data_IF_549869738107
#
_entry.id   IF_549869738107
#
_cell.length_a   1.000
_cell.length_b   1.000
_cell.length_c   1.000
_cell.angle_alpha   90.00
_cell.angle_beta   90.00
_cell.angle_gamma   90.00
#
_symmetry.space_group_name_H-M   'P 1'
#
loop_
_entity.id
_entity.type
_entity.pdbx_description
1 polymer ?
#
# COMPACT_ATOMS: atom_id res chain seq x y z
N UNK A 1 -9.57 13.43 8.04
CA UNK A 1 -8.15 12.41 7.66
C UNK A 1 -8.64 11.45 7.21
N UNK A 2 -9.73 10.39 7.39
CA UNK A 2 -10.45 9.51 7.23
C UNK A 2 -10.84 9.18 5.34
N UNK A 3 -10.76 9.98 4.36
CA UNK A 3 -10.81 10.46 3.03
C UNK A 3 -9.52 10.33 2.17
N UNK A 4 -8.48 10.16 3.29
CA UNK A 4 -7.09 10.11 2.33
C UNK A 4 -6.51 8.43 2.60
N UNK A 5 -6.87 8.07 3.89
CA UNK A 5 -6.89 6.49 4.59
C UNK A 5 -7.39 5.66 3.04
N UNK A 6 -8.40 5.78 3.62
CA UNK A 6 -9.33 4.96 1.91
C UNK A 6 -9.09 5.00 1.07
N UNK A 7 -8.87 6.31 0.48
CA UNK A 7 -8.07 6.93 -1.00
C UNK A 7 -7.08 5.60 -1.40
N UNK A 8 -5.94 5.85 -0.07
CA UNK A 8 -4.57 4.69 -0.87
C UNK A 8 -5.03 3.76 -0.27
N UNK A 9 -5.78 3.01 0.23
CA UNK A 9 -6.53 1.73 0.47
C UNK A 9 -7.08 1.42 -0.84
N UNK A 10 -8.28 1.48 -1.17
CA UNK A 10 -8.62 1.70 -2.70
C UNK A 10 -7.83 1.96 -4.43
N UNK A 11 -6.76 2.39 -4.07
CA UNK A 11 -5.76 2.89 -5.03
C UNK A 11 -4.68 1.24 -4.82
N UNK A 12 -4.32 1.12 -3.62
CA UNK A 12 -3.38 -0.05 -3.27
C UNK A 12 -4.52 -1.30 -3.86
N UNK A 13 -5.71 -1.42 -3.13
CA UNK A 13 -6.36 -2.42 -3.80
C UNK A 13 -6.54 -2.54 -5.58
N UNK A 14 -6.36 -1.51 -6.06
CA UNK A 14 -6.67 -1.51 -7.48
C UNK A 14 -5.38 -1.73 -8.00
N UNK A 15 -4.19 -1.45 -7.83
CA UNK A 15 -3.02 -1.80 -7.81
C UNK A 15 -2.77 -3.11 -8.01
N UNK A 16 -3.14 -3.73 -7.26
CA UNK A 16 -3.22 -5.41 -6.76
C UNK A 16 -3.99 -5.92 -8.10
N UNK A 17 -5.45 -5.83 -8.44
CA UNK A 17 -6.14 -6.04 -9.10
C UNK A 17 -5.72 -5.88 -10.45
N UNK A 18 -5.30 -4.74 -11.10
CA UNK A 18 -4.30 -4.52 -12.25
C UNK A 18 -3.40 -5.52 -12.50
N UNK A 19 -2.25 -5.57 -11.54
CA UNK A 19 -1.51 -6.34 -11.49
C UNK A 19 -1.88 -8.16 -12.24
N UNK A 20 -2.93 -8.68 -11.32
CA UNK A 20 -3.29 -10.02 -11.42
C UNK A 20 -3.93 -9.90 -13.06
N UNK A 21 -4.87 -8.70 -13.34
CA UNK A 21 -5.07 -8.83 -14.54
C UNK A 21 -4.31 -9.10 -15.67
N UNK A 22 -3.02 -8.25 -15.12
CA UNK A 22 -2.07 -7.84 -16.32
C UNK A 22 -1.32 -8.87 -16.55
N UNK A 23 -1.08 -10.01 -15.56
CA UNK A 23 -0.31 -11.28 -15.29
C UNK A 23 -1.59 -12.32 -15.72
N UNK A 24 -2.42 -12.11 -15.95
CA UNK A 24 -3.22 -13.08 -16.31
C UNK A 24 -3.15 -12.63 -17.98
N UNK A 25 -3.48 -11.83 -18.26
CA UNK A 25 -2.96 -11.44 -19.80
C UNK A 25 -1.67 -11.89 -20.11
N UNK A 26 -0.70 -11.64 -19.16
CA UNK A 26 0.51 -12.43 -19.95
C UNK A 26 0.66 -13.59 -20.08
N UNK A 27 0.50 -14.74 -19.45
CA UNK A 27 -0.07 -15.78 -19.58
C UNK A 27 -0.26 -16.46 -20.77
N UNK A 28 -1.76 -15.59 -20.77
CA UNK A 28 -2.67 -15.81 -22.21
C UNK A 28 -1.97 -15.78 -23.67
N UNK A 29 -1.18 -14.59 -23.56
CA UNK A 29 -0.43 -13.71 -24.93
C UNK A 29 0.59 -14.55 -24.89
N UNK A 30 1.04 -15.21 -23.80
CA UNK A 30 2.89 -15.71 -24.16
C UNK A 30 1.57 -17.67 -24.04
N UNK A 31 1.02 -17.95 -24.65
CA UNK A 31 0.61 -19.12 -25.00
C UNK A 31 0.30 -18.65 -26.54
N UNK A 32 -0.26 -17.72 -27.06
CA UNK A 32 -0.59 -17.09 -28.52
C UNK A 32 0.22 -16.97 -29.24
N UNK A 33 1.38 -16.02 -28.87
CA UNK A 33 2.58 -15.55 -29.62
C UNK A 33 3.92 -16.08 -29.42
N UNK A 34 4.08 -16.10 -30.35
CA UNK A 34 5.60 -16.78 -31.18
C UNK A 34 7.07 -16.80 -30.17
N UNK A 35 7.94 -17.43 -30.47
CA UNK A 35 8.93 -17.99 -29.15
C UNK A 35 9.58 -16.99 -28.97
N UNK A 36 9.91 -15.83 -29.49
CA UNK A 36 10.84 -14.78 -28.94
C UNK A 36 10.68 -13.47 -28.17
N UNK A 37 9.27 -13.29 -28.56
CA UNK A 37 8.60 -11.99 -27.23
C UNK A 37 7.73 -12.25 -25.97
N UNK A 38 8.20 -14.08 -26.03
CA UNK A 38 7.89 -14.23 -24.50
C UNK A 38 9.24 -13.63 -23.58
N UNK A 39 10.36 -13.73 -24.10
CA UNK A 39 11.82 -13.42 -23.48
C UNK A 39 11.82 -11.60 -22.97
N UNK A 40 11.00 -11.13 -23.96
CA UNK A 40 11.04 -9.51 -23.68
C UNK A 40 10.04 -9.41 -22.38
N UNK A 41 9.00 -10.30 -22.36
CA UNK A 41 8.43 -10.17 -21.17
C UNK A 41 9.11 -10.22 -19.40
N UNK A 42 10.11 -11.29 -19.59
CA UNK A 42 10.86 -10.71 -18.27
C UNK A 42 11.49 -9.60 -17.67
N UNK A 43 12.11 -8.26 -18.62
CA UNK A 43 12.40 -7.57 -18.18
C UNK A 43 11.20 -6.56 -17.78
N UNK A 44 10.16 -7.05 -18.35
CA UNK A 44 9.16 -6.19 -18.20
C UNK A 44 8.50 -6.64 -16.99
N UNK A 45 8.79 -7.67 -16.33
CA UNK A 45 8.05 -7.63 -15.02
C UNK A 45 9.13 -7.69 -13.81
N UNK A 46 10.25 -7.81 -14.07
CA UNK A 46 11.22 -7.28 -13.68
C UNK A 46 11.46 -5.68 -12.84
N UNK A 47 10.77 -4.92 -13.51
CA UNK A 47 10.80 -3.63 -14.11
C UNK A 47 9.07 -3.35 -13.04
N UNK A 48 7.95 -4.06 -13.45
CA UNK A 48 7.07 -4.01 -12.75
C UNK A 48 7.14 -4.31 -11.14
N UNK A 49 7.92 -4.90 -10.74
CA UNK A 49 8.25 -5.22 -9.54
C UNK A 49 8.56 -4.49 -8.82
N UNK A 50 10.10 -4.13 -9.16
CA UNK A 50 10.63 -3.02 -8.72
C UNK A 50 9.66 -1.35 -8.76
N UNK A 51 8.99 -1.40 -9.58
CA UNK A 51 8.35 0.50 -9.57
C UNK A 51 7.11 -0.54 -8.26
N UNK A 52 6.41 -1.56 -8.25
CA UNK A 52 5.46 -2.19 -7.31
C UNK A 52 6.67 -1.90 -5.92
N UNK A 53 7.47 -1.99 -5.78
CA UNK A 53 8.08 -2.17 -4.08
C UNK A 53 8.29 -0.43 -4.05
N UNK A 54 8.65 0.04 -4.89
CA UNK A 54 9.43 1.74 -4.94
C UNK A 54 8.05 2.71 -4.37
N UNK A 55 6.94 2.25 -4.89
CA UNK A 55 5.53 2.90 -4.78
C UNK A 55 5.42 2.45 -3.45
N UNK A 56 5.26 1.08 -2.99
CA UNK A 56 4.54 0.37 -2.25
C UNK A 56 5.57 0.42 -0.75
N UNK A 57 6.66 -0.33 -0.65
CA UNK A 57 7.32 0.01 0.39
C UNK A 57 8.10 1.55 0.62
N UNK A 58 8.47 2.17 -0.25
CA UNK A 58 9.48 3.20 -0.38
C UNK A 58 8.51 4.66 0.02
N UNK A 59 7.43 4.60 -1.16
CA UNK A 59 6.59 6.31 -0.66
C UNK A 59 5.45 5.47 0.40
N UNK A 60 4.50 4.85 0.51
CA UNK A 60 3.81 4.79 0.88
C UNK A 60 3.70 4.30 2.47
N UNK A 61 4.52 3.50 2.76
CA UNK A 61 5.08 3.02 4.29
C UNK A 61 5.18 4.20 5.33
N UNK A 62 6.03 5.34 4.87
CA UNK A 62 6.21 6.40 5.93
C UNK A 62 4.70 7.30 6.08
N UNK A 63 4.31 7.58 5.02
CA UNK A 63 2.62 8.05 5.00
C UNK A 63 1.52 7.38 5.66
N UNK A 64 2.27 6.02 6.14
CA UNK A 64 0.92 5.45 6.90
C UNK A 64 1.52 5.09 8.28
N UNK A 65 2.90 5.70 8.88
CA UNK A 65 3.24 5.79 10.05
C UNK A 65 2.96 6.28 10.96
N UNK A 66 2.88 5.39 12.40
CA UNK A 66 1.61 5.92 13.43
C UNK A 66 2.42 6.83 14.06
N UNK A 67 3.43 6.80 14.22
CA UNK A 67 4.72 7.53 15.00
C UNK A 67 4.81 9.03 14.03
N UNK A 68 4.40 9.18 12.97
CA UNK A 68 4.48 10.53 11.87
C UNK A 68 3.57 10.52 12.17
N UNK A 69 1.98 10.36 12.40
CA UNK A 69 0.94 11.00 12.62
C UNK A 69 0.74 11.36 14.10
N UNK A 70 1.33 10.18 15.39
CA UNK A 70 1.20 11.36 16.59
C UNK A 70 2.07 12.03 16.71
N UNK A 71 2.76 12.19 15.72
CA UNK A 71 3.95 13.51 16.11
C UNK A 71 3.35 14.94 15.47
N UNK A 72 2.59 14.60 14.39
CA UNK A 72 1.77 15.46 13.52
C UNK A 72 0.57 16.28 14.23
N UNK A 73 0.05 14.91 15.30
CA UNK A 73 -1.06 15.11 16.09
C UNK A 73 -0.05 16.17 17.34
N UNK A 74 0.58 15.89 17.78
CA UNK A 74 1.46 16.53 18.66
C UNK A 74 1.76 18.37 18.44
N UNK A 75 2.26 18.14 16.88
CA UNK A 75 2.50 19.83 16.68
C UNK A 75 1.13 20.37 16.52
N UNK A 76 -0.04 19.88 16.14
CA UNK A 76 -1.30 20.52 15.91
C UNK A 76 -1.31 21.01 17.52
N UNK A 77 -1.81 20.22 18.34
CA UNK A 77 -1.87 20.16 19.67
C UNK A 77 -1.02 21.19 20.04
N UNK A 78 0.27 22.09 19.94
CA UNK A 78 1.24 22.66 20.30
C UNK A 78 0.70 23.65 20.29
N UNK A 79 0.70 24.23 18.51
CA UNK A 79 0.14 25.39 18.23
C UNK A 79 -1.09 25.67 18.33
N UNK A 80 -1.70 24.77 18.79
CA UNK A 80 -3.20 25.32 19.30
C UNK A 80 -3.02 26.43 20.28
N UNK A 81 -1.83 25.79 21.48
CA UNK A 81 -1.79 26.16 22.76
C UNK A 81 -0.94 27.29 22.78
N UNK A 82 -0.36 27.44 21.70
CA UNK A 82 1.02 28.29 21.27
C UNK A 82 0.31 29.89 20.49
N UNK A 83 -0.33 29.22 19.50
CA UNK A 83 -0.21 30.10 18.42
C UNK A 83 -2.16 30.36 18.00
N UNK A 84 -2.86 29.98 19.01
CA UNK A 84 -4.40 29.69 18.89
C UNK A 84 -4.83 29.23 17.30
N UNK A 85 -4.34 28.36 16.66
CA UNK A 85 -4.28 27.60 15.35
C UNK A 85 -5.50 26.83 15.41
N UNK A 86 -6.48 27.29 14.50
CA UNK A 86 -7.94 26.89 14.63
C UNK A 86 -8.14 25.12 14.36
N UNK A 87 -6.61 24.80 13.50
CA UNK A 87 -6.97 23.40 13.05
C UNK A 87 -6.58 22.43 13.72
N UNK A 88 -6.64 22.46 14.87
CA UNK A 88 -6.25 21.67 15.94
C UNK A 88 -8.20 21.12 16.45
N UNK A 89 -8.75 22.06 16.06
CA UNK A 89 -10.22 22.52 16.64
C UNK A 89 -10.70 21.77 15.24
N UNK A 90 -10.73 22.31 14.20
CA UNK A 90 -11.22 21.21 12.99
C UNK A 90 -10.92 20.20 12.65
N UNK A 91 -9.52 19.79 13.17
CA UNK A 91 -8.99 18.32 13.14
C UNK A 91 -10.06 17.02 14.47
N UNK A 92 -10.47 17.76 15.54
CA UNK A 92 -10.90 17.14 16.36
C UNK A 92 -12.86 17.04 15.82
N UNK A 93 -13.14 18.37 15.26
CA UNK A 93 -14.36 17.81 14.98
C UNK A 93 -14.56 17.05 13.90
N UNK A 94 -13.67 17.18 12.44
CA UNK A 94 -13.93 15.59 12.06
C UNK A 94 -13.50 14.48 12.35
N UNK A 95 -12.58 14.70 13.48
CA UNK A 95 -12.19 12.79 13.45
C UNK A 95 -13.84 12.41 14.72
N UNK A 96 -14.16 13.13 15.50
CA UNK A 96 -15.02 13.16 16.51
C UNK A 96 -14.25 12.19 17.57
N UNK A 97 -13.37 13.55 18.34
CA UNK A 97 -12.44 13.09 18.95
C UNK A 97 -12.06 14.67 20.29
N UNK A 98 -11.83 14.39 21.25
CA UNK A 98 -11.73 15.57 22.30
C UNK A 98 -10.61 15.31 22.85
N UNK A 99 -9.60 16.47 22.87
CA UNK A 99 -8.51 16.57 23.82
C UNK A 99 -7.35 15.50 23.43
N UNK A 100 -6.16 15.70 23.78
CA UNK A 100 -4.93 14.17 23.07
C UNK A 100 -5.55 13.37 23.68
N UNK A 101 -5.36 13.03 25.10
CA UNK A 101 -6.07 11.88 25.54
C UNK A 101 -7.05 11.70 26.18
N UNK A 102 -7.93 12.84 26.15
CA UNK A 102 -9.11 13.47 26.48
C UNK A 102 -9.81 14.79 26.72
N UNK A 103 -11.15 15.27 27.47
CA UNK A 103 -11.18 16.38 27.28
C UNK A 103 -11.09 16.99 28.70
N UNK A 104 -10.01 16.06 29.35
CA UNK A 104 -9.73 16.51 30.50
C UNK A 104 -8.20 17.22 30.30
N UNK A 105 -7.22 16.67 29.12
CA UNK A 105 -6.19 17.67 28.50
C UNK A 105 -6.43 19.31 28.34
N UNK A 106 -7.41 19.52 28.01
CA UNK A 106 -7.87 21.10 28.05
C UNK A 106 -7.62 21.86 29.68
N UNK A 107 -8.11 20.67 30.69
CA UNK A 107 -8.23 21.19 32.25
C UNK A 107 -6.48 21.67 32.55
N UNK A 108 -5.79 20.73 32.03
CA UNK A 108 -4.24 20.60 32.51
C UNK A 108 -3.67 21.88 32.52
N UNK A 109 -4.08 22.83 31.01
CA UNK A 109 -4.22 23.74 30.70
C UNK A 109 -4.85 25.28 30.78
N UNK A 110 -5.82 24.98 31.69
CA UNK A 110 -6.64 26.03 32.39
C UNK A 110 -7.63 26.68 31.16
N UNK A 111 -7.75 25.74 30.28
CA UNK A 111 -8.30 26.21 29.18
C UNK A 111 -10.01 25.54 29.26
N UNK A 112 -10.85 26.09 29.05
CA UNK A 112 -12.72 25.67 28.84
C UNK A 112 -12.22 24.44 27.57
N UNK A 113 -12.85 23.36 27.86
CA UNK A 113 -13.42 22.41 27.24
C UNK A 113 -14.26 23.28 25.59
N UNK A 114 -13.72 23.00 24.25
CA UNK A 114 -14.07 24.24 23.08
C UNK A 114 -15.26 23.35 22.45
N UNK A 115 -16.31 24.12 22.18
CA UNK A 115 -17.91 23.45 21.93
C UNK A 115 -17.53 22.53 20.63
N UNK A 116 -16.94 22.16 19.80
CA UNK A 116 -16.55 21.11 18.82
C UNK A 116 -16.68 20.05 19.46
N UNK A 117 -16.06 19.72 20.52
CA UNK A 117 -16.15 18.31 21.71
C UNK A 117 -17.68 18.11 21.92
N UNK A 118 -18.74 18.91 21.57
CA UNK A 118 -19.91 18.38 22.51
C UNK A 118 -20.74 17.93 20.92
N UNK A 119 -21.06 16.89 20.83
CA UNK A 119 -21.74 16.60 19.95
C UNK A 119 -23.06 15.88 20.14
N UNK A 120 -24.25 16.66 19.61
CA UNK A 120 -25.71 16.64 20.04
C UNK A 120 -25.85 17.09 21.58
N UNK A 121 -25.01 18.05 21.97
CA UNK A 121 -25.25 18.58 23.17
C UNK A 121 -24.28 17.18 24.34
N UNK A 122 -23.92 15.96 24.05
CA UNK A 122 -23.17 15.17 24.84
C UNK A 122 -21.69 15.38 24.17
N UNK A 123 -21.11 15.36 25.62
CA UNK A 123 -19.14 15.97 25.49
C UNK A 123 -18.39 14.22 25.48
N UNK A 124 -17.51 14.38 24.13
CA UNK A 124 -16.74 13.32 23.78
C UNK A 124 -15.90 13.16 24.47
N UNK A 125 -15.75 11.99 24.93
CA UNK A 125 -14.88 11.22 25.98
C UNK A 125 -13.66 10.91 25.21
N UNK A 126 -13.49 10.13 24.14
CA UNK A 126 -12.60 10.08 23.60
C UNK A 126 -11.36 10.47 22.89
N UNK A 127 -10.57 10.56 23.40
CA UNK A 127 -9.10 11.11 22.69
C UNK A 127 -8.89 10.62 21.72
N UNK A 128 -8.51 12.02 20.87
CA UNK A 128 -7.42 12.07 19.56
C UNK A 128 -6.41 10.89 19.72
N UNK A 129 -5.39 11.16 20.26
CA UNK A 129 -4.90 9.89 20.39
C UNK A 129 -5.09 8.44 20.19
N UNK A 130 -6.14 7.59 21.04
CA UNK A 130 -6.95 6.68 20.93
C UNK A 130 -7.37 6.51 19.43
N UNK A 131 -7.37 7.71 18.68
CA UNK A 131 -8.54 7.77 17.38
C UNK A 131 -7.61 7.45 16.41
N UNK A 132 -6.41 8.14 16.51
CA UNK A 132 -5.23 7.96 15.70
C UNK A 132 -4.54 6.62 15.69
N UNK A 133 -4.17 6.31 17.13
CA UNK A 133 -4.17 4.60 17.37
C UNK A 133 -4.54 3.54 16.59
N UNK A 134 -6.24 3.53 17.26
CA UNK A 134 -6.91 2.45 16.39
C UNK A 134 -6.89 2.15 15.21
N UNK A 135 -6.94 3.67 14.43
CA UNK A 135 -7.20 3.86 12.98
C UNK A 135 -6.32 3.31 12.03
N UNK A 136 -4.89 3.92 12.70
CA UNK A 136 -3.93 4.10 11.62
C UNK A 136 -3.44 2.63 12.12
N UNK A 137 -3.03 1.93 13.30
CA UNK A 137 -2.29 0.88 13.39
C UNK A 137 -3.48 0.08 12.81
N UNK A 138 -5.02 -0.64 12.64
CA UNK A 138 -5.40 -1.38 11.88
C UNK A 138 -5.33 -1.39 10.22
N UNK A 139 -5.03 -0.23 10.18
CA UNK A 139 -4.64 0.57 8.09
C UNK A 139 -3.15 -0.03 8.39
N UNK A 140 -2.56 0.42 9.00
CA UNK A 140 -0.87 0.41 8.74
C UNK A 140 -0.36 -1.32 8.72
N UNK A 141 -1.46 -2.01 9.40
CA UNK A 141 -1.18 -3.71 9.34
C UNK A 141 -1.65 -4.04 8.08
N UNK A 142 -2.95 -3.56 7.77
CA UNK A 142 -3.58 -4.12 6.83
C UNK A 142 -3.04 -3.92 5.39
N UNK A 143 -2.01 -2.47 5.08
CA UNK A 143 -1.53 -2.09 4.44
C UNK A 143 -0.39 -3.21 4.32
N UNK A 144 0.55 -3.75 5.01
CA UNK A 144 1.92 -4.34 5.06
C UNK A 144 0.81 -5.38 4.76
N UNK A 145 0.47 -5.93 5.04
CA UNK A 145 -0.35 -7.87 4.47
C UNK A 145 -0.66 -7.30 3.16
N UNK A 146 -1.09 -6.35 2.36
CA UNK A 146 -1.35 -6.43 1.51
C UNK A 146 -0.22 -6.17 0.44
N UNK A 147 0.82 -5.00 0.96
CA UNK A 147 2.46 -5.41 -0.34
C UNK A 147 3.09 -6.22 -0.18
N UNK A 148 3.02 -7.37 1.24
CA UNK A 148 3.33 -8.28 1.13
C UNK A 148 3.09 -9.36 0.22
N UNK A 149 1.43 -8.57 0.27
CA UNK A 149 0.75 -10.36 -0.95
C UNK A 149 1.35 -9.74 -2.20
N UNK A 150 1.11 -8.74 -2.68
CA UNK A 150 1.58 -7.64 -4.16
C UNK A 150 2.73 -8.43 -4.25
N UNK A 151 4.14 -7.95 -3.52
CA UNK A 151 5.18 -8.55 -3.77
C UNK A 151 5.25 -10.36 -3.90
N UNK A 152 4.41 -11.40 -3.15
CA UNK A 152 4.49 -12.51 -3.34
C UNK A 152 3.75 -13.01 -4.49
N UNK A 153 2.75 -12.25 -4.96
CA UNK A 153 2.43 -12.81 -6.16
C UNK A 153 3.00 -12.01 -7.12
N UNK A 154 3.44 -10.94 -7.45
CA UNK A 154 4.51 -10.70 -8.52
C UNK A 154 6.05 -11.66 -8.63
N UNK A 155 6.59 -11.71 -7.51
CA UNK A 155 7.36 -12.73 -7.13
C UNK A 155 7.01 -14.25 -7.79
N UNK A 156 6.16 -14.81 -7.17
CA UNK A 156 5.04 -16.28 -7.42
C UNK A 156 4.91 -16.35 -9.37
N UNK A 157 4.87 -15.06 -10.08
CA UNK A 157 4.46 -15.00 -10.97
C UNK A 157 5.88 -15.30 -12.09
N UNK A 158 6.73 -14.34 -11.44
CA UNK A 158 8.29 -14.09 -12.07
C UNK A 158 9.04 -15.80 -12.15
N UNK A 159 8.52 -16.20 -10.89
CA UNK A 159 8.83 -18.26 -10.67
C UNK A 159 8.24 -18.80 -11.83
N UNK A 160 6.83 -18.80 -11.77
CA UNK A 160 6.38 -19.87 -13.19
C UNK A 160 6.90 -19.32 -14.35
N UNK A 161 6.72 -18.09 -14.70
CA UNK A 161 6.93 -17.44 -16.05
C UNK A 161 8.65 -17.92 -16.36
N UNK A 162 9.49 -17.51 -15.53
CA UNK A 162 10.95 -18.57 -15.97
C UNK A 162 11.11 -19.83 -15.75
N UNK A 163 10.12 -20.68 -15.20
CA UNK A 163 9.91 -21.87 -15.52
C UNK A 163 9.30 -22.61 -16.87
N UNK A 164 7.87 -21.89 -17.04
CA UNK A 164 7.53 -22.12 -18.65
C UNK A 164 8.85 -21.81 -19.31
N UNK A 165 9.69 -20.67 -19.90
CA UNK A 165 10.46 -20.18 -20.30
C UNK A 165 11.63 -20.98 -20.38
N UNK A 166 12.42 -22.13 -19.04
CA UNK A 166 13.07 -22.99 -19.37
C UNK A 166 12.76 -24.09 -20.10
N UNK A 167 11.43 -24.50 -19.72
CA UNK A 167 11.08 -25.62 -20.60
C UNK A 167 11.02 -25.37 -21.94
N UNK A 168 10.82 -24.43 -22.17
CA UNK A 168 10.42 -23.99 -23.55
C UNK A 168 11.76 -24.22 -24.72
N UNK A 169 12.54 -23.68 -24.24
CA UNK A 169 13.93 -23.50 -24.44
C UNK A 169 14.69 -24.96 -24.10
N UNK A 170 14.10 -25.83 -23.22
CA UNK A 170 14.73 -27.24 -23.34
C UNK A 170 14.09 -28.22 -24.50
N UNK A 171 12.97 -27.60 -24.40
CA UNK A 171 11.83 -28.36 -25.65
C UNK A 171 13.01 -28.31 -27.08
N UNK A 172 12.72 -26.78 -27.37
CA UNK A 172 13.53 -26.17 -28.62
C UNK A 172 15.08 -26.73 -28.64
N UNK A 173 16.12 -26.96 -27.54
CA UNK A 173 17.29 -27.27 -27.88
C UNK A 173 17.55 -28.72 -28.09
N UNK A 174 16.39 -29.46 -27.42
CA UNK A 174 16.47 -30.87 -27.85
C UNK A 174 15.69 -31.08 -29.39
N UNK A 175 15.27 -30.74 -29.55
CA UNK A 175 14.48 -30.37 -31.16
C UNK A 175 15.46 -30.21 -32.47
N UNK A 176 16.32 -29.04 -32.01
CA UNK A 176 17.52 -28.41 -32.88
C UNK A 176 18.50 -29.77 -33.21
N UNK A 177 18.48 -30.28 -31.67
CA UNK A 177 19.80 -31.07 -31.63
C UNK A 177 18.87 -32.40 -32.57
N UNK A 178 17.39 -33.04 -32.38
CA UNK A 178 16.97 -34.10 -33.41
C UNK A 178 17.59 -33.48 -34.86
N UNK A 179 17.34 -32.49 -35.07
CA UNK A 179 16.86 -31.94 -36.81
C UNK A 179 18.60 -32.18 -36.87
N UNK A 180 19.12 -31.06 -36.29
CA UNK A 180 20.93 -31.47 -37.20
C UNK A 180 21.23 -33.19 -37.03
N UNK A 181 21.03 -34.00 -35.98
CA UNK A 181 21.44 -35.24 -35.97
C UNK A 181 20.64 -36.26 -37.23
N UNK A 182 19.63 -36.06 -37.79
CA UNK A 182 18.69 -36.33 -39.05
C UNK A 182 19.50 -35.77 -40.30
N UNK A 183 20.06 -34.34 -40.59
CA UNK A 183 20.42 -33.87 -41.58
C UNK A 183 22.00 -34.27 -41.84
N UNK A 184 22.47 -34.62 -40.28
CA UNK A 184 24.22 -35.68 -40.58
C UNK A 184 24.23 -37.02 -41.46
N UNK A 185 22.81 -37.38 -41.28
CA UNK A 185 22.41 -38.86 -41.83
C UNK A 185 22.60 -38.92 -43.21
N UNK A 186 22.37 -37.84 -43.85
CA UNK A 186 22.02 -37.86 -45.25
C UNK A 186 23.29 -37.24 -46.19
#
# INVERSE_FOLDING_TARGET
MKFNVIKVYISLTAIIVLEVLLIYLSVSAMYMVSEWLSVLYVPLLIYALHRTYALCVVHLQPLISGDDANLLLLQYYQDYFENDDPKWLDMQAKMGCCGLSGPQTYLDYLRKVPAVCYRQGVLVTRGCEYVVYDAFQGVHQLSKLLIWLALGIELVTLLLYMRLIIRKYRYLICRIIVAYNDFKRY
#
